data_IF_227642966778
#
_entry.id   IF_227642966778
#
_cell.length_a   1.000
_cell.length_b   1.000
_cell.length_c   1.000
_cell.angle_alpha   90.00
_cell.angle_beta   90.00
_cell.angle_gamma   90.00
#
_symmetry.space_group_name_H-M   'P 1'
#
loop_
_entity.id
_entity.type
_entity.pdbx_description
1 polymer ?
#
# COMPACT_ATOMS: atom_id res chain seq x y z
N UNK A 1 -2.97 -12.38 -3.52
CA UNK A 1 -3.26 -11.10 -4.95
C UNK A 1 -2.62 -11.71 -6.06
N UNK A 2 -3.87 -11.51 -6.49
CA UNK A 2 -3.29 -12.03 -8.37
C UNK A 2 -2.51 -10.56 -9.41
N UNK A 3 -1.54 -11.41 -10.64
CA UNK A 3 -0.73 -10.20 -10.88
C UNK A 3 -1.80 -9.35 -11.53
N UNK A 4 -2.73 -9.81 -12.62
CA UNK A 4 -4.09 -9.43 -13.11
C UNK A 4 -4.71 -8.17 -12.01
N UNK A 5 -5.03 -8.29 -10.61
CA UNK A 5 -5.70 -7.24 -10.04
C UNK A 5 -5.01 -6.48 -9.57
N UNK A 6 -3.50 -6.58 -9.17
CA UNK A 6 -1.90 -5.85 -8.99
C UNK A 6 -2.27 -4.99 -10.59
N UNK A 7 -1.70 -5.49 -11.39
CA UNK A 7 -1.67 -4.38 -12.59
C UNK A 7 -3.50 -3.37 -12.80
N UNK A 8 -4.48 -4.27 -12.55
CA UNK A 8 -5.59 -3.30 -12.51
C UNK A 8 -6.07 -2.57 -11.56
N UNK A 9 -5.19 -2.63 -10.41
CA UNK A 9 -4.99 -1.41 -9.39
C UNK A 9 -3.98 -0.23 -9.74
N UNK A 10 -2.85 -0.74 -10.31
CA UNK A 10 -1.86 -0.11 -10.75
C UNK A 10 -2.66 1.17 -11.80
N UNK A 11 -3.04 1.11 -12.64
CA UNK A 11 -4.04 1.30 -14.01
C UNK A 11 -5.19 2.24 -13.62
N UNK A 12 -5.80 2.05 -12.49
CA UNK A 12 -6.96 2.20 -11.87
C UNK A 12 -5.83 3.50 -10.83
N UNK A 13 -5.00 3.22 -10.22
CA UNK A 13 -4.38 4.58 -9.54
C UNK A 13 -3.79 5.44 -10.72
N UNK A 14 -2.91 5.14 -11.54
CA UNK A 14 -2.87 6.20 -12.52
C UNK A 14 -3.76 7.08 -13.01
N UNK A 15 -4.68 6.27 -13.61
CA UNK A 15 -5.93 7.07 -14.13
C UNK A 15 -6.71 8.13 -13.30
N UNK A 16 -6.60 7.88 -11.78
CA UNK A 16 -7.21 8.74 -10.91
C UNK A 16 -6.14 9.38 -10.47
N UNK A 17 -5.02 9.41 -11.05
CA UNK A 17 -3.87 10.29 -10.70
C UNK A 17 -4.00 10.57 -8.79
N UNK A 18 -3.90 9.15 -8.08
CA UNK A 18 -3.61 9.11 -6.96
C UNK A 18 -2.08 9.13 -6.93
N UNK A 19 -1.34 9.57 -5.68
CA UNK A 19 -0.03 9.34 -5.61
C UNK A 19 0.38 7.69 -4.86
N UNK A 20 -0.57 7.26 -4.13
CA UNK A 20 0.32 5.64 -3.58
C UNK A 20 -1.05 4.81 -4.00
N UNK A 21 -0.44 3.74 -3.40
CA UNK A 21 -1.77 2.53 -3.08
C UNK A 21 -1.37 1.70 -1.19
N UNK A 22 -2.12 1.66 -0.96
CA UNK A 22 -1.77 1.07 0.04
C UNK A 22 -2.56 -0.82 0.25
N UNK A 23 -1.97 -1.64 0.39
CA UNK A 23 -2.45 -3.17 0.25
C UNK A 23 -2.38 -4.20 1.65
N UNK A 24 -3.70 -3.76 2.26
CA UNK A 24 -3.51 -4.71 3.53
C UNK A 24 -2.79 -6.30 3.56
N UNK A 25 -3.02 -6.64 4.60
CA UNK A 25 -2.28 -8.12 4.48
C UNK A 25 -3.83 -9.25 4.85
N UNK A 26 -4.34 -8.50 5.52
CA UNK A 26 -5.93 -9.24 5.25
C UNK A 26 -7.45 -8.17 5.91
N UNK A 27 -8.43 -8.93 5.69
CA UNK A 27 -9.52 -8.00 5.96
C UNK A 27 -9.59 -8.02 7.71
N UNK A 28 -9.15 -8.47 8.00
CA UNK A 28 -8.89 -9.06 9.68
C UNK A 28 -8.06 -7.87 10.75
N UNK A 29 -6.81 -8.00 9.44
CA UNK A 29 -5.95 -7.25 9.81
C UNK A 29 -6.17 -5.59 9.91
N UNK A 30 -6.76 -5.05 8.59
CA UNK A 30 -7.93 -3.51 8.26
C UNK A 30 -8.64 -3.47 9.41
N UNK A 31 -9.94 -4.42 9.83
CA UNK A 31 -10.56 -4.20 10.76
C UNK A 31 -10.15 -3.45 12.28
N UNK A 32 -8.51 -4.74 12.58
CA UNK A 32 -8.10 -4.46 13.47
C UNK A 32 -7.65 -2.84 13.58
N UNK A 33 -6.59 -2.70 12.88
CA UNK A 33 -5.57 -2.24 12.65
C UNK A 33 -5.75 -0.54 12.00
N UNK A 34 -6.45 -0.83 10.51
CA UNK A 34 -6.44 0.07 9.58
C UNK A 34 -7.82 0.95 10.08
N UNK A 35 -8.79 0.69 10.10
CA UNK A 35 -10.14 0.99 10.40
C UNK A 35 -10.03 1.99 11.45
N UNK A 36 -9.92 3.51 11.33
CA UNK A 36 -9.88 4.63 12.44
C UNK A 36 -8.78 4.36 13.45
N UNK A 37 -7.50 3.77 12.71
CA UNK A 37 -6.49 4.28 13.29
C UNK A 37 -5.51 4.93 12.63
N UNK A 38 -5.40 6.47 13.40
CA UNK A 38 -5.41 7.50 12.73
C UNK A 38 -3.25 7.49 12.36
N UNK A 39 -3.10 7.03 13.47
CA UNK A 39 -1.23 6.64 13.07
C UNK A 39 -0.78 5.66 12.33
N UNK A 40 -1.80 4.73 11.74
CA UNK A 40 -1.18 4.01 10.80
C UNK A 40 -1.66 4.12 9.37
N UNK A 41 -2.88 5.14 9.10
CA UNK A 41 -3.06 5.58 7.98
C UNK A 41 -2.20 6.95 7.82
N UNK A 42 -1.73 7.83 8.76
CA UNK A 42 -0.66 8.78 8.93
C UNK A 42 0.70 8.42 8.43
N UNK A 43 1.00 6.89 9.41
CA UNK A 43 2.11 6.41 8.63
C UNK A 43 2.39 5.84 7.16
N UNK A 44 1.31 5.28 6.49
CA UNK A 44 1.04 4.87 5.10
C UNK A 44 1.17 6.20 4.16
N UNK A 45 0.26 7.75 4.82
CA UNK A 45 0.50 8.29 3.55
C UNK A 45 1.87 9.02 3.51
N UNK A 46 2.38 9.38 4.86
CA UNK A 46 3.81 10.24 5.09
C UNK A 46 4.93 9.56 4.31
N UNK A 47 4.94 8.31 4.08
CA UNK A 47 5.67 7.25 3.28
C UNK A 47 5.37 7.41 1.85
N UNK A 48 4.00 7.42 1.78
CA UNK A 48 3.84 7.30 0.39
C UNK A 48 4.27 8.75 -0.46
N UNK A 49 4.02 10.17 0.19
CA UNK A 49 4.62 11.19 0.30
C UNK A 49 5.67 11.41 0.03
N UNK A 50 6.65 10.79 0.82
CA UNK A 50 8.22 10.97 0.83
C UNK A 50 8.91 9.97 -0.52
N UNK A 51 8.17 9.06 -1.05
CA UNK A 51 8.29 8.40 -2.25
C UNK A 51 9.22 6.93 -1.83
N UNK A 52 8.74 6.36 -0.56
CA UNK A 52 9.35 5.22 0.34
C UNK A 52 8.18 4.29 0.28
N UNK A 53 8.78 3.01 -0.18
CA UNK A 53 8.11 1.84 0.38
C UNK A 53 7.75 1.55 2.05
N UNK A 54 6.52 1.66 2.16
CA UNK A 54 6.25 0.95 3.58
C UNK A 54 6.04 -0.04 3.50
N UNK A 55 6.69 -0.70 4.42
CA UNK A 55 6.38 -2.10 4.63
C UNK A 55 5.82 -2.24 6.62
N UNK A 56 4.99 -1.91 7.19
CA UNK A 56 4.52 -1.98 8.11
C UNK A 56 4.33 -3.47 8.88
N UNK A 57 5.23 -3.86 9.99
CA UNK A 57 4.74 -5.28 10.52
C UNK A 57 4.33 -5.21 12.20
N UNK A 58 3.18 -6.39 12.26
CA UNK A 58 2.88 -6.10 13.94
C UNK A 58 3.93 -7.18 14.60
N UNK A 59 3.80 -6.33 15.65
CA UNK A 59 4.17 -7.58 16.70
C UNK A 59 3.37 -8.32 17.71
N UNK A 60 3.21 -9.21 17.10
CA UNK A 60 2.30 -10.31 18.34
C UNK A 60 2.74 -11.30 18.67
N UNK A 61 3.47 -11.21 19.49
CA UNK A 61 4.43 -12.67 19.41
C UNK A 61 5.18 -13.13 18.78
N UNK A 62 5.09 -12.99 17.59
CA UNK A 62 6.01 -13.01 15.88
C UNK A 62 5.77 -12.14 15.49
N UNK A 63 6.73 -11.09 14.30
CA UNK A 63 6.49 -10.19 13.23
C UNK A 63 5.31 -10.93 12.01
N UNK A 64 4.08 -10.53 12.25
CA UNK A 64 3.27 -10.47 11.00
C UNK A 64 3.23 -9.50 9.77
N UNK A 65 3.38 -9.50 8.73
CA UNK A 65 2.53 -7.60 7.55
C UNK A 65 1.09 -7.32 7.62
N UNK A 66 1.85 -5.75 8.07
CA UNK A 66 0.33 -4.89 8.16
C UNK A 66 -0.23 -4.87 7.06
N UNK A 67 0.54 -3.96 6.36
CA UNK A 67 0.23 -3.55 5.22
C UNK A 67 1.77 -3.31 4.03
N UNK A 68 1.38 -3.08 3.13
CA UNK A 68 2.51 -2.45 2.44
C UNK A 68 2.07 -1.17 1.61
N UNK A 69 2.92 0.03 1.52
CA UNK A 69 2.37 1.09 0.97
C UNK A 69 3.16 1.86 -0.38
N UNK A 70 2.88 1.68 -1.10
CA UNK A 70 3.74 1.69 -2.75
C UNK A 70 3.38 2.92 -3.45
N UNK A 71 3.99 4.09 -3.24
CA UNK A 71 3.89 5.19 -4.68
C UNK A 71 3.59 4.68 -5.92
N UNK A 72 2.87 5.21 -6.83
CA UNK A 72 2.24 4.80 -7.90
C UNK A 72 3.61 5.28 -8.69
N UNK A 73 4.04 6.31 -8.73
CA UNK A 73 5.43 6.87 -9.88
C UNK A 73 6.62 5.30 -9.86
N UNK A 74 6.80 4.80 -8.86
CA UNK A 74 7.82 4.06 -8.58
C UNK A 74 7.26 2.83 -9.36
N UNK A 75 6.35 2.71 -10.06
CA UNK A 75 5.53 2.14 -11.24
C UNK A 75 6.00 2.03 -12.53
N UNK A 76 6.58 3.53 -12.50
CA UNK A 76 7.37 4.05 -13.92
C UNK A 76 8.55 3.40 -14.14
N UNK A 77 9.28 2.52 -13.16
CA UNK A 77 10.50 2.19 -13.03
C UNK A 77 10.15 0.26 -13.81
N UNK A 78 8.98 0.28 -14.84
CA UNK A 78 8.80 -0.80 -15.38
C UNK A 78 8.59 -2.17 -14.43
N UNK A 79 8.22 -2.83 -15.23
CA UNK A 79 8.27 -4.46 -15.10
C UNK A 79 9.34 -4.90 -14.02
N UNK A 80 10.60 -4.61 -14.04
CA UNK A 80 11.50 -4.72 -12.12
C UNK A 80 10.81 -4.64 -11.59
N UNK A 81 10.09 -3.51 -11.42
CA UNK A 81 9.84 -3.22 -9.91
C UNK A 81 8.07 -3.83 -9.86
N UNK A 82 7.60 -3.47 -10.88
CA UNK A 82 6.37 -4.94 -10.81
C UNK A 82 6.29 -5.73 -10.00
N UNK A 83 7.46 -6.83 -11.20
CA UNK A 83 7.70 -7.96 -10.63
C UNK A 83 7.95 -7.78 -9.03
N UNK A 84 9.17 -6.97 -7.90
CA UNK A 84 9.72 -6.69 -7.10
C UNK A 84 8.40 -6.70 -5.93
N UNK A 85 7.12 -5.86 -6.23
CA UNK A 85 5.89 -5.43 -5.33
C UNK A 85 5.09 -6.70 -5.45
N UNK A 86 4.90 -7.43 -6.53
CA UNK A 86 4.17 -8.36 -7.00
C UNK A 86 4.79 -9.76 -5.61
N UNK A 87 5.57 -10.05 -5.95
CA UNK A 87 6.24 -10.95 -5.03
C UNK A 87 6.53 -10.69 -3.60
N UNK A 88 6.81 -9.60 -3.16
CA UNK A 88 6.24 -9.10 -1.89
C UNK A 88 4.79 -8.94 -1.78
N UNK A 89 3.68 -9.02 -2.49
CA UNK A 89 2.41 -9.36 -2.05
C UNK A 89 2.22 -10.50 -1.93
N UNK A 90 2.72 -11.50 -2.67
CA UNK A 90 2.31 -13.03 -2.48
C UNK A 90 3.22 -13.83 -1.19
N UNK A 91 4.50 -12.80 -0.70
CA UNK A 91 5.14 -13.44 0.19
C UNK A 91 4.69 -12.78 1.62
N UNK A 92 4.04 -11.65 1.81
CA UNK A 92 3.15 -11.01 2.78
C UNK A 92 2.01 -11.33 2.97
N UNK A 93 1.18 -12.08 1.94
CA UNK A 93 0.01 -12.69 2.44
C UNK A 93 -0.73 -11.46 2.11
N UNK A 94 -0.59 -10.60 1.09
CA UNK A 94 -1.04 -9.33 1.06
C UNK A 94 -2.35 -9.11 -0.20
N UNK A 95 -3.22 -9.63 0.74
CA UNK A 95 -4.44 -10.15 0.27
C UNK A 95 -6.06 -9.31 0.66
N UNK A 96 -6.09 -8.65 1.86
CA UNK A 96 -6.98 -7.45 2.50
C UNK A 96 -6.67 -6.78 1.64
N UNK A 97 -8.18 -5.24 2.27
CA UNK A 97 -8.23 -4.13 1.10
C UNK A 97 -7.43 -3.57 1.09
N UNK A 98 -7.63 -2.77 -0.05
CA UNK A 98 -6.80 -1.86 -1.16
C UNK A 98 -7.27 -0.62 -1.21
N UNK A 99 -6.60 0.79 -0.35
CA UNK A 99 -6.58 1.98 -0.53
C UNK A 99 -5.90 2.36 -1.37
N UNK A 100 -7.07 3.40 -1.80
CA UNK A 100 -5.74 4.58 -2.84
C UNK A 100 -5.76 6.09 -2.07
N UNK A 101 -4.69 6.24 -2.34
CA UNK A 101 -4.16 7.65 -1.91
C UNK A 101 -4.49 8.57 -2.52
N UNK A 102 -5.17 9.70 -2.47
CA UNK A 102 -5.39 10.84 -3.99
C UNK A 102 -4.56 11.72 -3.27
N UNK A 103 -4.14 12.61 -4.27
CA UNK A 103 -3.30 13.82 -4.44
C UNK A 103 -3.83 14.80 -3.47
N UNK A 104 -5.23 14.89 -3.45
CA UNK A 104 -5.52 16.30 -3.03
C UNK A 104 -5.53 16.09 -1.23
N UNK A 105 -5.18 14.93 -0.57
CA UNK A 105 -5.14 14.52 0.97
C UNK A 105 -4.04 14.97 1.32
N UNK A 106 -2.85 15.66 0.54
CA UNK A 106 -1.81 15.57 1.05
C UNK A 106 -1.50 17.19 1.32
N UNK A 107 -2.53 18.01 1.01
CA UNK A 107 -2.62 19.70 1.14
C UNK A 107 -2.25 19.78 2.60
N UNK A 108 -2.66 19.23 3.52
CA UNK A 108 -2.71 19.30 5.01
C UNK A 108 -1.54 18.71 5.67
N UNK A 109 -0.69 17.88 4.73
CA UNK A 109 0.70 17.70 5.40
C UNK A 109 2.15 18.50 5.06
N UNK A 110 1.57 19.49 4.05
CA UNK A 110 2.63 20.31 4.05
C UNK A 110 2.24 22.32 4.42
#
# INVERSE_FOLDING_TARGET
MTEKLLRDVIKEAKEKKQLGIVIWSSWTTWENMGQGNKEVEDLAMEQIAEGKEATMNIKCGFSMPAFIAIPVEKFEAGEKYFNYVFNACKAGRYEGPIKFVPSNEFSEFF
#
